data_IF_242944059127
#
_entry.id   IF_242944059127
#
_cell.length_a   1.000
_cell.length_b   1.000
_cell.length_c   1.000
_cell.angle_alpha   90.00
_cell.angle_beta   90.00
_cell.angle_gamma   90.00
#
_symmetry.space_group_name_H-M   'P 1'
#
loop_
_entity.id
_entity.type
_entity.pdbx_description
1 polymer ?
#
# COMPACT_ATOMS: atom_id res chain seq x y z
N UNK A 1 -12.50 4.84 -19.61
CA UNK A 1 -11.29 6.41 -18.41
C UNK A 1 -12.40 6.28 -17.68
N UNK A 2 -13.31 6.80 -17.76
CA UNK A 2 -14.35 7.77 -16.72
C UNK A 2 -14.64 6.39 -15.08
N UNK A 3 -14.64 5.59 -15.34
CA UNK A 3 -14.66 4.27 -14.38
C UNK A 3 -13.44 4.10 -13.99
N UNK A 4 -12.23 3.71 -14.68
CA UNK A 4 -11.21 3.93 -14.50
C UNK A 4 -10.61 4.69 -13.35
N UNK A 5 -10.66 5.77 -13.83
CA UNK A 5 -10.24 7.62 -13.24
C UNK A 5 -11.32 7.43 -11.62
N UNK A 6 -12.52 7.47 -11.35
CA UNK A 6 -13.05 7.36 -10.40
C UNK A 6 -12.91 6.34 -9.59
N UNK A 7 -12.44 5.06 -10.21
CA UNK A 7 -12.07 4.15 -8.77
C UNK A 7 -11.06 4.64 -8.42
N UNK A 8 -9.50 5.10 -9.45
CA UNK A 8 -8.26 5.19 -8.50
C UNK A 8 -8.60 6.94 -7.93
N UNK A 9 -9.42 7.58 -8.12
CA UNK A 9 -9.81 8.74 -7.67
C UNK A 9 -10.34 8.50 -6.03
N UNK A 10 -11.12 7.56 -5.88
CA UNK A 10 -11.55 6.90 -4.82
C UNK A 10 -10.19 6.36 -3.69
N UNK A 11 -9.17 6.04 -3.72
CA UNK A 11 -8.02 5.78 -3.05
C UNK A 11 -7.26 6.94 -2.36
N UNK A 12 -7.88 7.50 -1.46
CA UNK A 12 -7.14 9.00 -1.10
C UNK A 12 -6.81 8.64 0.62
N UNK A 13 -5.46 9.10 0.52
CA UNK A 13 -4.96 9.17 2.08
C UNK A 13 -5.57 10.39 2.68
N UNK A 14 -5.66 9.84 3.95
CA UNK A 14 -6.17 10.67 4.98
C UNK A 14 -5.62 11.81 4.99
N UNK A 15 -6.07 12.96 6.02
CA UNK A 15 -5.39 14.24 5.79
C UNK A 15 -4.29 14.53 7.06
N UNK A 16 -3.89 13.52 7.85
CA UNK A 16 -3.56 13.22 9.00
C UNK A 16 -1.96 12.73 8.20
N UNK A 17 -2.16 12.27 7.18
CA UNK A 17 -0.89 11.43 6.40
C UNK A 17 0.29 12.57 6.07
N UNK A 18 1.74 12.70 6.34
CA UNK A 18 2.92 13.56 5.79
C UNK A 18 2.26 13.87 4.56
N UNK A 19 2.94 15.39 4.26
CA UNK A 19 2.77 15.89 2.47
C UNK A 19 3.59 14.90 1.51
N UNK A 20 4.69 14.85 2.52
CA UNK A 20 5.68 13.74 1.38
C UNK A 20 5.26 12.77 1.29
N UNK A 21 4.36 12.13 1.85
CA UNK A 21 3.45 10.61 1.67
C UNK A 21 2.88 11.32 0.62
N UNK A 22 1.90 11.58 0.90
CA UNK A 22 0.67 12.04 0.10
C UNK A 22 1.24 12.82 -1.75
N UNK A 23 2.41 13.27 -1.89
CA UNK A 23 2.60 13.87 -3.06
C UNK A 23 3.14 12.13 -3.63
N UNK A 24 3.98 11.13 -3.29
CA UNK A 24 4.45 10.46 -3.92
C UNK A 24 3.53 8.99 -4.14
N UNK A 25 2.55 9.27 -2.83
CA UNK A 25 0.97 7.88 -3.27
C UNK A 25 0.61 8.75 -4.57
N UNK A 26 0.30 10.57 -5.53
CA UNK A 26 -0.36 10.94 -6.03
C UNK A 26 0.48 10.37 -7.23
N UNK A 27 2.06 10.52 -7.36
CA UNK A 27 2.63 10.29 -8.44
C UNK A 27 2.22 8.71 -9.03
N UNK A 28 2.03 7.82 -7.90
CA UNK A 28 1.33 6.42 -8.30
C UNK A 28 0.02 5.97 -8.51
N UNK A 29 -0.90 7.23 -8.06
CA UNK A 29 -2.20 7.12 -8.58
C UNK A 29 -2.25 7.96 -10.51
N UNK A 30 -1.25 9.10 -10.32
CA UNK A 30 -1.51 9.43 -12.20
C UNK A 30 -0.85 8.37 -12.95
N UNK A 31 0.74 7.90 -12.52
CA UNK A 31 0.86 6.42 -13.43
C UNK A 31 -0.38 5.55 -13.83
N UNK A 32 -1.49 5.14 -12.65
CA UNK A 32 -2.19 3.95 -12.98
C UNK A 32 -3.19 4.71 -13.77
N UNK A 33 -4.01 6.37 -13.40
CA UNK A 33 -5.08 6.84 -14.62
C UNK A 33 -4.04 6.56 -15.81
N UNK A 34 -2.74 7.37 -16.05
CA UNK A 34 -2.10 7.55 -17.28
C UNK A 34 -2.43 5.85 -18.32
N UNK A 35 -2.19 4.98 -17.66
CA UNK A 35 -1.88 3.09 -17.39
C UNK A 35 -3.30 3.17 -18.51
N UNK A 36 -3.89 4.16 -18.68
CA UNK A 36 -5.43 3.57 -19.67
C UNK A 36 -5.11 3.75 -20.87
N UNK A 37 -3.87 4.89 -21.05
CA UNK A 37 -3.56 5.29 -22.24
C UNK A 37 -2.35 4.50 -22.86
N UNK A 38 -1.22 4.18 -21.88
CA UNK A 38 -0.03 4.01 -21.92
C UNK A 38 -0.13 2.59 -21.04
N UNK A 39 0.04 1.71 -21.30
CA UNK A 39 -0.45 -0.02 -20.66
C UNK A 39 0.67 -0.01 -19.74
N UNK A 40 1.96 0.42 -19.97
CA UNK A 40 3.08 0.07 -19.55
C UNK A 40 3.20 1.23 -18.73
N UNK A 41 2.87 1.93 -18.10
CA UNK A 41 2.68 2.94 -16.91
C UNK A 41 2.45 2.35 -16.21
N UNK A 42 1.25 0.58 -15.92
CA UNK A 42 0.84 -0.42 -15.17
C UNK A 42 2.18 -0.52 -14.35
N UNK A 43 2.86 -1.37 -14.55
CA UNK A 43 4.38 -1.36 -13.86
C UNK A 43 4.97 -0.39 -12.71
N UNK A 44 5.66 0.70 -13.45
CA UNK A 44 5.96 2.01 -12.55
C UNK A 44 4.79 1.97 -11.61
N UNK A 45 3.62 2.04 -11.71
CA UNK A 45 2.58 2.40 -10.65
C UNK A 45 2.65 1.75 -9.95
N UNK A 46 2.78 0.89 -9.96
CA UNK A 46 2.62 -0.79 -8.63
C UNK A 46 4.10 -0.68 -7.55
N UNK A 47 5.31 0.03 -8.89
CA UNK A 47 6.31 -0.37 -8.17
C UNK A 47 6.29 1.32 -7.11
N UNK A 48 6.08 2.67 -7.77
CA UNK A 48 5.86 3.78 -6.90
C UNK A 48 4.35 3.58 -5.75
N UNK A 49 3.45 2.43 -5.27
CA UNK A 49 2.85 2.26 -4.83
C UNK A 49 3.83 1.70 -3.65
N UNK A 50 4.55 0.78 -4.11
CA UNK A 50 5.44 0.10 -3.04
C UNK A 50 6.41 0.83 -2.55
N UNK A 51 7.20 1.52 -3.28
CA UNK A 51 7.85 2.67 -2.79
C UNK A 51 7.49 3.73 -2.40
N UNK A 52 6.58 3.92 -2.08
CA UNK A 52 5.37 5.06 -0.86
C UNK A 52 5.00 4.54 0.12
N UNK A 53 4.63 2.87 0.24
CA UNK A 53 4.25 2.47 1.65
C UNK A 53 5.75 1.79 1.96
N UNK A 54 7.29 1.96 1.65
CA UNK A 54 7.79 1.62 2.17
C UNK A 54 8.41 2.68 2.83
N UNK A 55 8.68 3.90 2.04
CA UNK A 55 9.13 5.21 2.66
C UNK A 55 8.14 5.37 4.06
N UNK A 56 6.59 5.43 4.40
CA UNK A 56 5.32 5.97 4.92
C UNK A 56 5.63 4.84 6.11
N UNK A 57 5.97 3.64 5.77
CA UNK A 57 6.52 2.90 7.00
C UNK A 57 7.97 3.09 7.84
N UNK A 58 8.76 3.59 6.89
CA UNK A 58 10.16 4.27 7.64
C UNK A 58 9.90 5.95 8.41
N UNK A 59 9.21 6.29 7.85
CA UNK A 59 8.54 7.50 8.42
C UNK A 59 8.15 7.39 9.76
N UNK A 60 6.78 6.49 9.65
CA UNK A 60 6.30 6.08 10.61
C UNK A 60 7.59 5.28 12.10
N UNK A 61 8.07 4.37 11.77
CA UNK A 61 9.18 3.76 12.49
C UNK A 61 10.08 5.02 13.25
N UNK A 62 10.75 6.08 12.46
CA UNK A 62 11.38 6.97 12.64
C UNK A 62 10.72 7.44 13.97
N UNK A 63 9.39 7.94 13.54
CA UNK A 63 8.52 8.95 14.52
C UNK A 63 7.84 8.32 15.85
N UNK A 64 8.35 7.00 16.03
CA UNK A 64 7.90 6.01 17.21
C UNK A 64 9.33 5.80 17.82
N UNK A 65 10.24 6.57 17.41
CA UNK A 65 11.78 6.79 17.89
C UNK A 65 12.27 5.04 17.48
N UNK A 66 11.78 4.61 16.98
CA UNK A 66 12.71 3.37 16.06
C UNK A 66 13.63 3.77 14.92
N UNK A 67 14.77 3.24 15.16
CA UNK A 67 15.62 3.66 13.85
C UNK A 67 15.62 2.67 12.52
N UNK A 68 15.10 2.50 12.39
CA UNK A 68 14.45 1.44 10.86
C UNK A 68 15.93 1.55 9.88
N UNK A 69 16.89 0.28 10.12
CA UNK A 69 18.09 -0.28 9.01
C UNK A 69 18.06 0.78 8.06
N UNK A 70 18.98 1.10 6.80
CA UNK A 70 18.53 1.43 5.72
C UNK A 70 18.34 0.02 5.13
N UNK A 71 19.15 -0.76 5.31
CA UNK A 71 18.70 -2.18 4.31
C UNK A 71 17.37 -3.01 4.90
N UNK A 72 16.35 -2.59 5.40
CA UNK A 72 14.89 -3.09 5.96
C UNK A 72 14.11 -2.73 4.74
N UNK A 73 13.70 -4.17 3.76
CA UNK A 73 12.90 -3.78 3.08
C UNK A 73 11.31 -3.67 3.36
N UNK A 74 10.61 -3.60 2.33
CA UNK A 74 9.05 -3.72 2.68
C UNK A 74 8.53 -4.46 3.74
N UNK A 75 8.99 -5.65 3.74
CA UNK A 75 8.52 -6.82 4.30
C UNK A 75 9.00 -6.52 5.73
N UNK A 76 10.00 -6.18 6.15
CA UNK A 76 10.21 -6.27 7.49
C UNK A 76 10.08 -5.00 8.32
N UNK A 77 9.66 -3.53 7.15
CA UNK A 77 9.07 -2.58 7.81
C UNK A 77 7.55 -3.08 8.01
N UNK A 78 7.01 -3.76 7.11
CA UNK A 78 5.80 -3.93 7.42
C UNK A 78 5.76 -5.09 8.51
N UNK A 79 6.29 -5.74 8.54
CA UNK A 79 5.96 -6.70 9.89
C UNK A 79 6.59 -5.73 11.33
N UNK A 80 7.21 -5.16 11.54
CA UNK A 80 6.86 -4.25 12.38
C UNK A 80 6.04 -3.59 13.21
N UNK A 81 5.77 -3.03 11.75
CA UNK A 81 3.84 -1.79 11.75
C UNK A 81 3.08 -3.26 12.67
N UNK A 82 3.08 -4.18 11.78
CA UNK A 82 1.90 -4.91 12.49
C UNK A 82 2.29 -5.28 13.72
N UNK A 83 3.28 -5.44 13.83
CA UNK A 83 4.21 -6.30 15.69
C UNK A 83 3.90 -5.27 16.80
N UNK A 84 3.65 -3.57 16.05
CA UNK A 84 3.56 -2.76 17.07
C UNK A 84 1.75 -2.40 16.80
N UNK A 85 1.00 -2.95 16.49
CA UNK A 85 -0.20 -2.91 16.41
C UNK A 85 -0.49 -1.76 15.59
N UNK A 86 -0.04 -1.23 14.66
CA UNK A 86 -0.12 0.27 13.97
C UNK A 86 -1.29 -0.46 12.57
N UNK A 87 -1.14 -2.07 11.94
CA UNK A 87 -1.89 -2.17 11.04
C UNK A 87 -2.57 -3.18 11.85
N UNK A 88 -3.76 -3.28 11.27
CA UNK A 88 -4.42 -4.76 11.65
C UNK A 88 -5.52 -4.94 10.69
N UNK A 89 -6.29 -6.23 10.61
CA UNK A 89 -7.16 -6.35 9.81
C UNK A 89 -8.65 -5.81 9.16
N UNK A 90 -8.99 -5.12 10.58
CA UNK A 90 -10.08 -4.06 10.61
C UNK A 90 -9.69 -3.02 9.72
N UNK A 91 -8.46 -2.82 9.79
CA UNK A 91 -7.93 -1.32 8.59
C UNK A 91 -8.20 -1.63 6.53
N UNK A 92 -8.34 -2.91 6.49
CA UNK A 92 -8.69 -3.26 4.90
C UNK A 92 -9.95 -3.31 4.40
N UNK A 93 -10.63 -2.06 4.27
CA UNK A 93 -11.91 -1.51 4.61
C UNK A 93 -12.69 -2.04 2.87
N UNK A 94 -11.38 -2.70 1.86
CA UNK A 94 -11.86 -2.98 0.29
C UNK A 94 -12.56 -4.46 1.00
N UNK A 95 -11.84 -5.22 1.82
CA UNK A 95 -12.63 -6.61 2.36
C UNK A 95 -14.67 -6.82 2.91
N UNK A 96 -14.49 -5.16 3.40
CA UNK A 96 -15.70 -5.42 4.22
C UNK A 96 -17.02 -5.93 3.13
N UNK A 97 -17.62 -6.54 3.61
CA UNK A 97 -19.03 -7.53 2.78
C UNK A 97 -18.34 -8.69 1.53
N UNK A 98 -17.06 -8.85 2.23
CA UNK A 98 -16.72 -9.89 1.05
C UNK A 98 -16.76 -11.54 1.69
N UNK A 99 -16.94 -12.29 1.60
CA UNK A 99 -16.67 -13.90 2.40
C UNK A 99 -15.30 -13.97 3.21
N UNK A 100 -14.37 -13.29 2.77
CA UNK A 100 -13.20 -13.18 3.86
C UNK A 100 -13.48 -12.12 5.20
N UNK A 101 -13.97 -11.26 4.72
CA UNK A 101 -14.31 -10.60 5.66
C UNK A 101 -14.86 -10.98 7.04
N UNK A 102 -15.79 -11.77 6.77
CA UNK A 102 -17.04 -12.89 7.73
C UNK A 102 -15.96 -13.46 8.90
N UNK A 103 -14.79 -13.76 8.11
CA UNK A 103 -13.58 -14.92 8.66
C UNK A 103 -12.46 -14.13 9.37
N UNK A 104 -12.31 -12.83 9.34
CA UNK A 104 -11.94 -11.75 10.32
C UNK A 104 -11.75 -11.63 11.29
N UNK A 105 -11.32 -11.46 12.46
CA UNK A 105 -11.37 -10.78 13.79
C UNK A 105 -10.95 -8.95 12.98
N UNK A 106 -11.44 -8.32 13.43
CA UNK A 106 -10.64 -6.88 12.67
C UNK A 106 -10.01 -6.22 13.89
N UNK A 107 -9.72 -7.05 15.09
CA UNK A 107 -8.65 -6.64 15.88
C UNK A 107 -7.46 -7.42 15.85
N UNK A 108 -7.01 -8.25 14.95
CA UNK A 108 -6.07 -9.50 14.30
C UNK A 108 -5.79 -9.19 13.45
N UNK A 109 -4.66 -9.49 12.89
CA UNK A 109 -3.23 -9.55 11.88
C UNK A 109 -3.22 -10.52 11.07
N UNK A 110 -4.21 -11.31 10.82
CA UNK A 110 -4.28 -12.37 10.38
C UNK A 110 -4.00 -12.23 8.69
N UNK A 111 -4.45 -11.12 8.12
CA UNK A 111 -4.88 -11.11 6.71
C UNK A 111 -4.10 -10.08 6.35
N UNK A 112 -3.09 -9.12 7.49
CA UNK A 112 -1.91 -8.20 7.35
C UNK A 112 -0.91 -8.61 7.21
N UNK A 113 -1.04 -9.86 8.07
CA UNK A 113 0.63 -11.01 7.95
C UNK A 113 0.65 -12.02 6.26
N UNK A 114 -0.19 -12.26 5.67
CA UNK A 114 -0.56 -12.96 4.50
C UNK A 114 0.34 -11.75 3.76
N UNK A 115 -0.33 -10.25 3.89
CA UNK A 115 0.65 -9.69 2.90
C UNK A 115 2.46 -9.30 2.77
N UNK A 116 2.77 -10.00 3.71
CA UNK A 116 4.55 -10.14 3.83
C UNK A 116 4.65 -11.10 3.06
N UNK A 117 4.55 -12.20 2.39
CA UNK A 117 4.91 -13.20 1.69
C UNK A 117 4.09 -12.90 0.34
N UNK A 118 2.88 -12.15 0.38
CA UNK A 118 2.43 -11.54 -0.96
C UNK A 118 3.82 -10.32 -1.58
N UNK A 119 3.75 -9.16 -1.08
CA UNK A 119 4.13 -7.88 -1.49
C UNK A 119 5.56 -7.75 -1.97
N UNK A 120 6.35 -8.95 -1.38
CA UNK A 120 7.67 -9.46 -1.72
C UNK A 120 7.83 -9.64 -3.31
N UNK A 121 6.51 -10.80 -3.49
CA UNK A 121 7.20 -11.58 -4.63
C UNK A 121 6.55 -10.53 -6.01
N UNK A 122 5.79 -9.55 -5.67
CA UNK A 122 5.16 -8.85 -6.76
C UNK A 122 6.06 -7.46 -7.15
N UNK A 123 6.99 -7.03 -5.89
CA UNK A 123 8.11 -6.27 -5.89
C UNK A 123 9.44 -6.60 -6.44
N UNK A 124 9.83 -8.27 -6.60
CA UNK A 124 10.73 -8.92 -6.87
C UNK A 124 10.98 -8.67 -8.74
N UNK A 125 9.27 -9.45 -9.09
CA UNK A 125 9.30 -9.37 -10.66
C UNK A 125 9.65 -8.00 -11.28
N UNK A 126 10.21 -7.17 -10.89
CA UNK A 126 10.58 -5.78 -11.50
C UNK A 126 11.81 -5.62 -11.20
N UNK A 127 12.69 -5.64 -10.42
CA UNK A 127 13.80 -6.00 -10.01
C UNK A 127 14.64 -6.85 -10.78
N UNK A 128 13.98 -7.84 -11.42
CA UNK A 128 14.99 -8.59 -12.27
C UNK A 128 14.65 -8.23 -14.04
N UNK A 129 14.22 -7.80 -14.64
CA UNK A 129 13.85 -6.97 -15.87
C UNK A 129 13.25 -7.92 -16.45
N UNK A 130 12.23 -8.77 -15.75
CA UNK A 130 11.44 -9.76 -16.76
C UNK A 130 10.39 -8.72 -17.25
N UNK A 131 10.25 -9.73 -18.58
CA UNK A 131 9.34 -8.87 -19.79
C UNK A 131 7.77 -8.85 -19.43
N UNK A 132 7.05 -10.10 -18.23
CA UNK A 132 6.22 -10.14 -17.90
C UNK A 132 5.21 -8.84 -17.50
N UNK A 133 4.77 -8.50 -18.84
CA UNK A 133 3.72 -7.46 -18.31
C UNK A 133 2.89 -7.58 -17.25
N UNK A 134 2.90 -6.75 -16.24
CA UNK A 134 1.70 -7.13 -14.73
C UNK A 134 0.82 -6.70 -14.94
N UNK A 135 -0.26 -7.06 -14.61
CA UNK A 135 -2.03 -7.52 -15.12
C UNK A 135 -1.62 -5.91 -14.49
N UNK A 136 -3.21 -5.17 -15.21
CA UNK A 136 -3.56 -3.62 -14.04
C UNK A 136 -4.07 -4.01 -12.90
N UNK A 137 -4.37 -5.35 -12.62
CA UNK A 137 -5.31 -5.64 -11.62
C UNK A 137 -4.17 -5.44 -10.19
N UNK A 138 -2.86 -6.44 -10.79
CA UNK A 138 -1.45 -6.49 -9.81
C UNK A 138 -1.58 -4.55 -9.10
N UNK A 139 -1.45 -3.72 -10.25
CA UNK A 139 -1.10 -2.30 -9.80
C UNK A 139 -2.40 -1.97 -9.08
N UNK A 140 -3.37 -2.15 -9.41
CA UNK A 140 -4.55 -2.06 -8.44
C UNK A 140 -4.78 -2.48 -7.02
N UNK A 141 -4.36 -3.15 -6.60
CA UNK A 141 -3.88 -4.19 -5.56
C UNK A 141 -2.82 -3.57 -4.46
N UNK A 142 -1.98 -2.93 -5.56
CA UNK A 142 -0.68 -2.40 -4.84
C UNK A 142 -1.27 -0.98 -4.33
N UNK A 143 -1.86 -0.15 -5.15
CA UNK A 143 -2.51 1.04 -4.70
C UNK A 143 -3.65 1.03 -3.56
N UNK A 144 -4.46 0.24 -3.56
CA UNK A 144 -5.33 -0.10 -2.51
C UNK A 144 -4.82 -0.92 -1.44
N UNK A 145 -3.95 -2.04 -1.43
CA UNK A 145 -3.25 -1.99 0.03
C UNK A 145 -2.12 -1.14 0.39
N UNK A 146 -1.77 -0.16 0.00
CA UNK A 146 -0.79 1.10 -0.08
C UNK A 146 -1.92 2.01 0.82
N UNK A 147 -2.61 2.72 0.40
CA UNK A 147 -3.66 3.23 0.86
C UNK A 147 -4.07 2.70 1.81
N UNK A 148 -4.49 2.15 2.46
CA UNK A 148 -5.35 1.25 2.91
C UNK A 148 -4.33 1.09 4.47
N UNK A 149 -3.21 0.75 4.04
CA UNK A 149 -1.86 0.26 5.05
C UNK A 149 -1.64 1.94 5.45
N UNK A 150 -1.21 3.25 4.91
CA UNK A 150 -0.74 4.17 5.05
C UNK A 150 -1.59 5.07 5.93
N UNK A 151 -2.97 4.42 5.29
CA UNK A 151 -4.11 5.24 6.47
C UNK A 151 -3.92 5.09 8.12
N UNK A 152 -3.98 3.54 8.24
CA UNK A 152 -3.36 3.08 9.36
C UNK A 152 -2.52 3.55 10.23
N UNK A 153 -1.66 3.76 9.10
CA UNK A 153 -0.19 4.47 10.32
C UNK A 153 -0.56 5.75 10.65
N UNK A 154 -1.06 6.73 9.99
CA UNK A 154 -1.60 7.65 10.23
C UNK A 154 -2.90 8.11 10.55
N UNK A 155 -3.56 7.18 11.27
CA UNK A 155 -5.30 7.95 12.21
C UNK A 155 -5.06 9.23 12.23
N UNK A 156 -6.47 9.47 11.95
CA UNK A 156 -7.14 10.85 12.42
C UNK A 156 -7.29 10.68 13.84
N UNK A 157 -6.77 12.21 14.28
CA UNK A 157 -6.93 12.29 15.96
C UNK A 157 -8.62 12.23 16.17
N UNK A 158 -8.63 11.33 17.02
CA UNK A 158 -10.17 11.61 17.01
C UNK A 158 -10.13 12.77 18.90
N UNK A 159 -10.23 13.38 19.00
CA UNK A 159 -10.07 14.68 20.01
C UNK A 159 -11.15 14.58 20.86
#
# INVERSE_FOLDING_TARGET
FKEHYEHVASFKLLPSVPNDIQVQFDVARNLYVYAWYVYRLTSPAQAQAYATLEFALRERCKKEGLDPHPYWGLRRLLKTAINHGWVKDGGFVHLIGTPAWNELDPEGTTFARQLLDIFPQFRNGFAHGGTTLLEPRGALMALESAVEIINQLYPEKHD
#
